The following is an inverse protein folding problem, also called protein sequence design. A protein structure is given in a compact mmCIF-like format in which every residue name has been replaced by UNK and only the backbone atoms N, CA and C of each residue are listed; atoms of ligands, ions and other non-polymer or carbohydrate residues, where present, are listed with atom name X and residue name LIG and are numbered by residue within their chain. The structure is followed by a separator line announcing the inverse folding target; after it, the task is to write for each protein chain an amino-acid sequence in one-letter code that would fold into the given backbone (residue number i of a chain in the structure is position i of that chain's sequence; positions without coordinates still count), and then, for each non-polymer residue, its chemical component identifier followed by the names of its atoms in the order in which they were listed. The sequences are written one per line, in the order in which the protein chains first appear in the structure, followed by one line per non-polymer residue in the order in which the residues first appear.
data_IF_445279180130
#
_entry.id   IF_445279180130
#
_cell.length_a   1.000
_cell.length_b   1.000
_cell.length_c   1.000
_cell.angle_alpha   90.00
_cell.angle_beta   90.00
_cell.angle_gamma   90.00
#
_symmetry.space_group_name_H-M   'P 1'
#
loop_
_entity.id
_entity.type
_entity.pdbx_description
1 polymer ?
#
# COMPACT_ATOMS: atom_id res chain seq x y z
N UNK A 1 5.25 16.21 16.70
CA UNK A 1 5.42 14.65 16.32
C UNK A 1 5.70 14.49 15.22
N UNK A 2 4.49 14.71 14.36
CA UNK A 2 4.99 13.98 12.53
C UNK A 2 5.84 14.76 11.82
N UNK A 3 6.11 15.86 11.95
CA UNK A 3 7.17 16.49 11.47
C UNK A 3 8.69 16.25 11.85
N UNK A 4 8.89 15.88 13.06
CA UNK A 4 9.92 15.19 13.78
C UNK A 4 10.53 13.79 12.99
N UNK A 5 8.85 13.09 12.92
CA UNK A 5 9.26 11.76 12.38
C UNK A 5 9.87 11.01 11.23
N UNK A 6 9.33 12.87 10.00
CA UNK A 6 9.37 12.25 8.76
C UNK A 6 10.72 13.17 8.15
N UNK A 7 11.30 12.32 7.44
CA UNK A 7 13.27 12.70 7.47
C UNK A 7 12.99 14.25 6.25
N UNK A 8 14.31 15.16 6.25
CA UNK A 8 14.60 15.78 5.18
C UNK A 8 14.63 16.94 5.94
N UNK A 9 15.79 18.10 5.52
CA UNK A 9 16.31 18.70 6.42
C UNK A 9 15.76 20.31 5.57
N UNK A 10 14.50 20.17 5.13
CA UNK A 10 13.74 21.48 4.55
C UNK A 10 12.24 21.64 5.97
N UNK A 11 11.78 23.12 5.68
CA UNK A 11 11.24 23.36 6.45
C UNK A 11 9.64 22.90 6.42
N UNK A 12 9.27 22.23 6.98
CA UNK A 12 7.74 21.15 7.00
C UNK A 12 6.78 22.11 7.48
N UNK A 13 5.65 21.63 6.99
CA UNK A 13 3.65 22.01 7.73
C UNK A 13 3.44 20.23 7.50
N UNK A 14 2.17 20.80 8.29
CA UNK A 14 1.29 20.05 8.15
C UNK A 14 0.15 20.27 7.87
N UNK A 15 -0.57 19.45 6.99
CA UNK A 15 -2.08 19.84 6.85
C UNK A 15 -2.76 18.64 7.38
N UNK A 16 -4.05 18.89 7.89
CA UNK A 16 -5.07 17.51 8.48
C UNK A 16 -6.13 17.68 7.71
N UNK A 17 -6.25 16.30 7.12
CA UNK A 17 -7.64 15.61 6.66
C UNK A 17 -8.52 14.58 7.94
N UNK A 18 -9.30 14.00 7.37
CA UNK A 18 -10.49 13.09 7.85
C UNK A 18 -10.22 11.90 8.14
N UNK A 19 -9.73 11.23 6.09
CA UNK A 19 -9.38 9.90 5.91
C UNK A 19 -8.13 10.46 4.61
N UNK A 20 -7.48 8.85 4.18
CA UNK A 20 -6.45 9.16 3.43
C UNK A 20 -7.17 9.63 1.83
N UNK A 21 -8.28 9.69 1.50
CA UNK A 21 -8.60 10.34 0.67
C UNK A 21 -8.95 11.71 0.46
N UNK A 22 -9.22 12.43 1.88
CA UNK A 22 -9.14 13.46 2.21
C UNK A 22 -7.63 14.25 1.70
N UNK A 23 -6.56 13.43 2.03
CA UNK A 23 -5.12 14.05 2.33
C UNK A 23 -5.10 14.13 0.75
N UNK A 24 -5.10 12.83 -0.28
CA UNK A 24 -4.59 12.65 -1.33
C UNK A 24 -5.41 13.22 -2.54
N UNK A 25 -6.80 14.10 -1.81
CA UNK A 25 -7.15 14.79 -2.72
C UNK A 25 -6.41 16.41 -2.61
N UNK A 26 -6.48 16.34 -1.13
CA UNK A 26 -4.93 17.79 -0.83
C UNK A 26 -4.05 17.62 -2.31
N UNK A 27 -3.09 16.09 -2.21
CA UNK A 27 -2.12 16.11 -3.18
C UNK A 27 -2.96 16.88 -4.31
N UNK A 28 -3.76 15.60 -4.80
CA UNK A 28 -4.43 16.20 -6.65
C UNK A 28 -4.79 17.56 -6.66
N UNK A 29 -5.24 18.38 -5.95
CA UNK A 29 -4.91 19.74 -6.00
C UNK A 29 -4.07 20.88 -5.92
N UNK A 30 -3.18 20.31 -5.10
CA UNK A 30 -2.35 21.31 -4.65
C UNK A 30 -0.78 21.30 -5.25
N UNK A 31 -0.41 19.77 -5.54
CA UNK A 31 0.97 19.70 -6.46
C UNK A 31 0.26 20.26 -7.96
N UNK A 32 -0.59 20.33 -8.86
CA UNK A 32 -0.37 20.94 -10.23
C UNK A 32 -0.66 22.72 -9.78
N UNK A 33 -0.90 23.05 -8.94
CA UNK A 33 -0.75 24.42 -8.98
C UNK A 33 0.72 25.19 -8.27
N UNK A 34 1.05 24.49 -7.19
CA UNK A 34 2.46 24.71 -7.18
C UNK A 34 3.69 24.65 -8.12
N UNK A 35 3.16 23.16 -8.88
CA UNK A 35 4.41 22.88 -9.62
C UNK A 35 3.86 23.45 -11.26
N UNK A 36 2.78 24.85 -11.10
CA UNK A 36 2.31 25.35 -12.38
C UNK A 36 1.66 24.25 -13.03
N UNK A 37 0.94 23.02 -13.24
CA UNK A 37 -0.23 22.63 -13.99
C UNK A 37 0.41 21.04 -14.53
N UNK A 38 1.89 21.00 -13.92
CA UNK A 38 2.95 19.94 -13.82
C UNK A 38 1.92 18.55 -13.42
N UNK A 39 2.04 17.20 -13.91
CA UNK A 39 0.99 15.92 -13.64
C UNK A 39 1.89 15.39 -12.29
N UNK A 40 0.66 14.59 -11.78
CA UNK A 40 1.21 13.60 -10.56
C UNK A 40 1.09 12.38 -11.28
N UNK A 41 2.35 11.13 -11.48
CA UNK A 41 2.51 10.17 -11.95
C UNK A 41 2.48 9.19 -10.58
N UNK A 42 1.48 8.10 -11.20
CA UNK A 42 0.70 7.14 -9.98
C UNK A 42 1.46 6.01 -10.95
N UNK A 43 0.97 4.81 -10.26
CA UNK A 43 1.09 3.33 -10.74
C UNK A 43 -0.25 2.42 -11.32
N UNK A 44 -0.30 2.22 -11.41
CA UNK A 44 -1.58 0.91 -12.02
C UNK A 44 -1.46 0.15 -10.40
N UNK A 45 -3.23 -0.35 -10.29
CA UNK A 45 -3.18 -0.91 -9.24
C UNK A 45 -3.32 0.05 -7.80
N UNK A 46 -2.38 0.95 -7.77
CA UNK A 46 -2.45 1.96 -6.49
C UNK A 46 -4.04 2.31 -6.14
N UNK A 47 -3.70 2.68 -4.97
CA UNK A 47 -5.05 3.39 -4.33
C UNK A 47 -4.68 4.16 -3.43
N UNK A 48 -5.34 5.51 -3.51
CA UNK A 48 -4.96 6.83 -3.41
C UNK A 48 -6.79 7.21 -2.53
N UNK A 49 -7.31 6.97 -2.62
CA UNK A 49 -8.83 7.14 -2.14
C UNK A 49 -9.58 7.41 -3.35
N UNK A 50 -11.10 7.71 -2.94
CA UNK A 50 -12.14 7.82 -3.65
C UNK A 50 -13.15 8.87 -3.97
N UNK A 51 -12.39 10.12 -3.34
CA UNK A 51 -12.51 11.98 -3.51
C UNK A 51 -12.32 11.81 -5.55
N UNK A 52 -12.91 12.87 -5.74
CA UNK A 52 -12.63 13.18 -7.31
C UNK A 52 -11.02 13.51 -7.55
N UNK A 53 -10.49 14.23 -6.71
CA UNK A 53 -8.90 14.41 -7.05
C UNK A 53 -8.26 13.03 -6.54
N UNK A 54 -8.09 12.11 -5.74
CA UNK A 54 -7.65 11.28 -5.51
C UNK A 54 -8.34 9.94 -6.30
N UNK A 55 -9.49 9.71 -6.78
CA UNK A 55 -9.89 8.65 -7.90
C UNK A 55 -8.91 8.62 -8.92
N UNK A 56 -8.40 10.50 -9.20
CA UNK A 56 -8.14 10.65 -10.65
C UNK A 56 -6.85 10.09 -10.32
N UNK A 57 -6.03 10.05 -9.20
CA UNK A 57 -4.23 9.66 -9.15
C UNK A 57 -4.54 7.95 -8.99
N UNK A 58 -5.49 7.87 -8.43
CA UNK A 58 -5.19 6.03 -8.35
C UNK A 58 -5.93 4.91 -9.68
N UNK A 59 -4.44 4.63 -9.58
CA UNK A 59 -4.47 3.38 -10.48
C UNK A 59 -5.17 2.36 -10.78
N UNK A 60 -5.74 1.41 -9.68
CA UNK A 60 -6.66 0.42 -9.36
C UNK A 60 -7.86 0.38 -10.36
N UNK A 61 -7.74 -0.68 -11.05
CA UNK A 61 -9.14 -1.48 -12.31
C UNK A 61 -10.48 -0.67 -11.58
N UNK A 62 -11.22 -1.07 -10.68
CA UNK A 62 -12.33 -0.86 -10.06
C UNK A 62 -12.59 0.80 -10.12
N UNK A 63 -11.32 1.42 -9.85
CA UNK A 63 -11.67 3.00 -10.21
C UNK A 63 -11.39 3.80 -11.33
N UNK A 64 -12.06 3.02 -12.44
CA UNK A 64 -11.63 3.59 -13.77
C UNK A 64 -12.86 4.16 -14.26
N UNK A 65 -13.09 5.44 -14.77
CA UNK A 65 -14.48 6.35 -15.40
C UNK A 65 -14.99 6.83 -14.39
N UNK A 66 -14.62 7.39 -13.18
CA UNK A 66 -15.00 9.01 -12.88
C UNK A 66 -13.66 9.87 -12.82
N UNK A 67 -13.66 10.75 -13.14
CA UNK A 67 -12.31 11.87 -12.16
C UNK A 67 -11.19 12.08 -13.10
N UNK A 68 -11.71 11.65 -13.96
CA UNK A 68 -10.41 12.28 -15.05
C UNK A 68 -9.35 10.73 -15.40
N UNK A 69 -8.59 11.22 -16.71
CA UNK A 69 -7.06 10.46 -16.71
C UNK A 69 -6.18 10.42 -15.92
N UNK A 70 -5.79 9.85 -14.67
CA UNK A 70 -4.71 9.56 -14.45
C UNK A 70 -3.69 9.44 -15.11
N UNK A 71 -1.89 10.04 -14.57
CA UNK A 71 -1.17 9.04 -15.41
C UNK A 71 -0.37 8.21 -14.33
N UNK A 72 -0.62 6.81 -15.46
CA UNK A 72 0.15 5.50 -14.75
C UNK A 72 0.79 4.91 -15.30
N UNK A 73 2.15 4.39 -14.57
CA UNK A 73 3.10 3.83 -14.44
C UNK A 73 2.71 2.33 -14.43
N UNK A 74 3.74 1.21 -15.00
CA UNK A 74 3.26 -0.09 -14.36
C UNK A 74 3.82 -0.20 -13.39
N UNK A 75 3.31 -0.86 -12.50
CA UNK A 75 3.96 -1.21 -10.96
C UNK A 75 4.80 -2.28 -11.45
N UNK A 76 5.96 -2.31 -10.36
CA UNK A 76 7.53 -3.23 -10.74
C UNK A 76 6.89 -4.66 -9.98
N UNK A 77 6.05 -5.30 -10.89
CA UNK A 77 5.52 -7.07 -10.24
C UNK A 77 6.66 -7.72 -10.31
N UNK A 78 7.91 -7.87 -9.08
CA UNK A 78 8.69 -9.31 -9.29
C UNK A 78 8.36 -10.16 -9.44
N UNK A 79 7.03 -11.09 -8.93
CA UNK A 79 6.90 -12.49 -9.26
C UNK A 79 6.43 -12.75 -10.55
N UNK A 80 5.38 -11.63 -11.16
CA UNK A 80 5.23 -11.52 -12.77
C UNK A 80 6.26 -10.49 -13.60
N UNK A 81 7.42 -10.70 -13.48
CA UNK A 81 8.13 -9.74 -13.56
C UNK A 81 8.23 -9.39 -15.15
N UNK A 82 8.06 -8.46 -15.79
CA UNK A 82 7.65 -8.53 -17.72
C UNK A 82 8.98 -8.72 -18.09
N UNK A 83 10.24 -8.42 -17.50
CA UNK A 83 11.46 -8.62 -18.04
C UNK A 83 11.96 -10.11 -17.90
N UNK A 84 11.21 -10.81 -17.22
CA UNK A 84 11.47 -12.51 -16.73
C UNK A 84 13.00 -12.67 -16.15
N UNK A 85 13.17 -11.71 -15.21
CA UNK A 85 14.24 -11.65 -14.71
C UNK A 85 14.22 -11.83 -12.94
N UNK A 86 13.19 -12.82 -12.67
CA UNK A 86 12.98 -13.01 -11.42
C UNK A 86 14.06 -13.41 -10.64
N UNK A 87 15.24 -14.23 -11.03
CA UNK A 87 15.98 -15.27 -10.19
C UNK A 87 17.94 -14.15 -10.16
N UNK A 88 17.25 -13.55 -11.60
CA UNK A 88 18.83 -12.87 -11.81
C UNK A 88 18.09 -11.04 -11.81
N UNK A 89 17.70 -10.41 -10.85
CA UNK A 89 17.18 -9.07 -11.47
C UNK A 89 18.18 -7.51 -11.79
N UNK A 90 18.27 -7.30 -12.88
CA UNK A 90 19.21 -6.54 -12.81
C UNK A 90 18.74 -5.24 -13.27
N UNK A 91 17.37 -4.82 -12.36
CA UNK A 91 16.48 -3.52 -12.62
C UNK A 91 16.08 -3.14 -13.70
N UNK A 92 15.89 -4.03 -14.36
CA UNK A 92 15.16 -3.04 -15.76
C UNK A 92 13.93 -2.12 -15.93
N UNK A 93 13.55 -2.81 -14.66
CA UNK A 93 12.25 -1.93 -14.54
C UNK A 93 12.39 -0.42 -14.41
N UNK A 94 13.37 -0.34 -13.46
CA UNK A 94 13.65 1.27 -12.94
C UNK A 94 14.69 1.87 -14.13
N UNK A 95 15.68 0.91 -14.58
CA UNK A 95 16.58 1.62 -15.41
C UNK A 95 15.57 2.37 -16.75
N UNK A 96 14.62 1.45 -16.96
CA UNK A 96 13.66 2.23 -18.16
C UNK A 96 12.79 2.76 -17.70
N UNK A 97 12.69 3.41 -16.05
CA UNK A 97 11.92 4.29 -16.16
C UNK A 97 11.19 5.83 -16.93
N UNK A 98 12.44 6.28 -17.11
CA UNK A 98 12.22 7.41 -18.46
C UNK A 98 11.66 7.38 -20.23
N UNK A 99 11.59 6.32 -20.06
CA UNK A 99 11.55 5.72 -21.75
C UNK A 99 9.95 5.33 -21.30
N UNK A 100 9.99 4.95 -20.12
CA UNK A 100 7.82 4.74 -19.67
C UNK A 100 7.52 5.67 -19.74
N UNK A 101 7.93 6.65 -19.14
CA UNK A 101 7.14 8.36 -19.10
C UNK A 101 7.11 9.15 -20.39
N UNK A 102 8.14 8.24 -20.89
CA UNK A 102 8.33 8.72 -22.85
C UNK A 102 7.48 7.79 -23.62
N UNK A 103 6.85 6.96 -23.42
CA UNK A 103 5.96 5.77 -24.16
C UNK A 103 4.21 6.37 -24.01
N UNK A 104 4.46 6.69 -22.92
CA UNK A 104 3.19 7.24 -22.58
C UNK A 104 2.58 8.72 -22.35
N UNK A 105 3.40 9.58 -23.33
CA UNK A 105 3.29 10.72 -23.92
C UNK A 105 4.01 11.90 -22.77
N UNK A 106 4.69 11.70 -21.66
CA UNK A 106 4.95 12.20 -21.02
C UNK A 106 6.64 12.54 -21.06
N UNK A 107 6.85 14.05 -20.92
CA UNK A 107 8.27 14.80 -20.84
C UNK A 107 8.58 14.64 -19.81
N UNK A 108 10.03 14.63 -19.00
CA UNK A 108 10.18 14.98 -18.01
C UNK A 108 10.19 16.11 -17.24
N UNK A 109 10.02 16.99 -18.23
CA UNK A 109 9.46 18.46 -17.86
C UNK A 109 7.90 18.59 -17.22
N UNK A 110 7.14 17.68 -17.50
CA UNK A 110 6.06 17.94 -17.08
C UNK A 110 5.36 17.50 -16.48
N UNK A 111 6.63 16.51 -15.18
CA UNK A 111 6.54 16.21 -14.31
C UNK A 111 6.56 17.05 -12.98
N UNK A 112 5.51 17.36 -12.03
CA UNK A 112 5.40 17.65 -10.82
C UNK A 112 5.55 16.89 -9.82
N UNK A 113 5.10 15.55 -9.54
CA UNK A 113 5.18 14.88 -8.65
C UNK A 113 5.33 13.47 -9.65
N UNK A 114 5.64 12.36 -7.94
CA UNK A 114 5.77 10.50 -8.23
C UNK A 114 4.98 10.74 -7.12
N UNK A 115 4.07 10.18 -7.64
CA UNK A 115 3.05 9.82 -5.67
C UNK A 115 2.91 7.87 -6.04
N UNK A 116 3.44 7.14 -4.70
CA UNK A 116 3.78 5.87 -4.54
C UNK A 116 3.05 5.45 -3.09
N UNK A 117 2.60 4.48 -3.14
CA UNK A 117 2.61 3.56 -1.92
C UNK A 117 4.02 2.22 -1.89
N UNK A 118 4.78 2.88 -1.02
CA UNK A 118 5.90 1.97 -0.80
C UNK A 118 6.06 0.48 -0.50
N UNK A 119 4.54 0.37 -0.13
CA UNK A 119 3.97 -1.38 -0.43
C UNK A 119 2.33 -1.01 -1.13
N UNK A 120 2.42 -1.71 -2.40
CA UNK A 120 1.02 -1.73 -2.88
C UNK A 120 -0.20 -2.06 -2.46
N UNK A 121 -1.10 -2.08 -1.78
CA UNK A 121 -1.88 -2.75 -0.78
C UNK A 121 -2.60 -3.20 -1.71
N UNK A 122 -4.02 -2.67 -1.92
CA UNK A 122 -5.21 -2.92 -3.03
C UNK A 122 -4.77 -3.61 -4.35
N UNK A 123 -3.82 -3.21 -5.04
CA UNK A 123 -2.83 -3.76 -6.11
C UNK A 123 -2.62 -5.20 -6.12
N UNK A 124 -2.39 -5.74 -4.70
CA UNK A 124 -2.01 -7.29 -4.75
C UNK A 124 -0.87 -7.17 -3.66
N UNK A 125 -0.93 -6.66 -2.61
CA UNK A 125 0.02 -6.83 -1.24
C UNK A 125 2.05 -6.68 -2.08
N UNK A 126 2.11 -5.91 -2.67
CA UNK A 126 3.20 -5.79 -3.90
C UNK A 126 4.39 -4.65 -2.91
N UNK A 127 5.73 -5.59 -2.37
CA UNK A 127 6.91 -4.37 -1.83
C UNK A 127 7.20 -3.33 -3.31
N UNK A 128 7.31 -2.46 -2.92
CA UNK A 128 7.53 -1.61 -3.98
C UNK A 128 9.42 -1.63 -3.92
N UNK A 129 9.98 -2.08 -5.07
CA UNK A 129 11.56 -2.46 -4.61
C UNK A 129 12.33 -0.94 -4.42
N UNK A 130 13.15 -0.84 -3.77
CA UNK A 130 13.75 -0.13 -2.55
C UNK A 130 14.70 0.65 -3.92
N UNK A 131 15.41 -0.08 -5.04
CA UNK A 131 16.30 0.76 -5.92
C UNK A 131 15.69 1.54 -6.96
N UNK A 132 14.26 0.87 -7.17
CA UNK A 132 13.38 1.87 -7.67
C UNK A 132 12.97 3.01 -6.68
N UNK A 133 12.65 3.16 -5.53
CA UNK A 133 12.16 4.11 -4.45
C UNK A 133 13.16 5.29 -4.90
N UNK A 134 14.45 4.93 -4.74
CA UNK A 134 15.71 5.58 -4.72
C UNK A 134 15.92 6.04 -6.19
N UNK A 135 15.43 5.51 -7.59
CA UNK A 135 15.37 5.76 -8.67
C UNK A 135 14.94 7.05 -8.69
N UNK A 136 13.23 6.75 -8.30
CA UNK A 136 12.79 8.47 -8.38
C UNK A 136 12.57 9.03 -7.66
N UNK A 137 13.38 9.23 -6.32
CA UNK A 137 13.42 10.08 -5.62
C UNK A 137 14.69 10.80 -6.37
N UNK A 138 16.06 10.43 -6.84
CA UNK A 138 16.67 10.80 -7.63
C UNK A 138 16.48 11.49 -8.59
N UNK A 139 15.36 10.85 -9.27
CA UNK A 139 14.57 11.88 -10.62
C UNK A 139 13.88 12.84 -10.24
N UNK A 140 13.08 12.84 -8.99
CA UNK A 140 12.28 13.82 -8.72
C UNK A 140 13.28 14.94 -8.03
N UNK A 141 13.96 14.78 -7.46
CA UNK A 141 15.32 15.59 -7.12
C UNK A 141 15.92 16.92 -8.52
N UNK A 142 16.25 15.55 -9.45
CA UNK A 142 16.59 16.78 -10.87
C UNK A 142 16.15 17.27 -11.77
N UNK A 143 14.31 17.11 -11.06
CA UNK A 143 13.74 17.29 -12.18
C UNK A 143 12.43 18.66 -11.39
N UNK A 144 12.86 19.19 -10.30
CA UNK A 144 12.29 19.52 -9.70
C UNK A 144 10.63 19.32 -9.40
N UNK A 145 10.31 17.59 -9.12
CA UNK A 145 9.04 17.41 -8.72
C UNK A 145 9.18 16.80 -7.55
N UNK A 146 7.81 16.82 -6.77
CA UNK A 146 7.85 15.86 -5.60
C UNK A 146 8.02 14.38 -5.41
N UNK A 147 8.87 13.76 -4.63
CA UNK A 147 8.37 12.12 -4.36
C UNK A 147 7.49 12.27 -3.15
N UNK A 148 6.27 11.46 -3.35
CA UNK A 148 5.43 11.66 -2.60
C UNK A 148 5.07 10.17 -2.34
N UNK A 149 5.02 10.00 -0.96
CA UNK A 149 4.82 8.35 -0.52
C UNK A 149 3.76 8.33 0.44
N UNK A 150 2.32 7.76 -0.26
CA UNK A 150 1.43 7.22 0.43
C UNK A 150 1.31 6.54 1.46
N UNK A 151 2.30 6.86 2.93
CA UNK A 151 1.56 5.74 4.28
C UNK A 151 0.04 5.75 4.91
N UNK A 152 -1.07 6.12 4.11
CA UNK A 152 -2.00 5.84 4.96
C UNK A 152 -2.19 4.18 5.50
N UNK A 153 -1.61 3.30 4.92
CA UNK A 153 -2.00 1.67 5.34
C UNK A 153 -0.60 1.15 5.85
N UNK A 154 0.54 1.54 5.16
CA UNK A 154 1.75 1.39 5.90
C UNK A 154 2.62 1.88 7.01
N UNK A 155 2.30 3.01 7.16
CA UNK A 155 2.80 3.85 8.28
C UNK A 155 2.50 3.07 9.88
N UNK A 156 2.78 4.24 10.75
CA UNK A 156 2.58 3.76 11.98
C UNK A 156 2.92 2.78 12.57
N UNK A 157 4.13 2.25 12.00
CA UNK A 157 4.40 0.65 12.91
C UNK A 157 4.12 -0.67 12.12
N UNK A 158 3.05 -0.44 10.98
CA UNK A 158 2.59 -1.68 10.22
C UNK A 158 3.42 -2.50 9.69
N UNK A 159 5.02 -1.85 8.92
CA UNK A 159 6.21 -2.72 8.33
C UNK A 159 7.14 -2.64 9.02
N UNK A 160 7.31 -2.44 11.04
CA UNK A 160 8.40 -2.45 11.56
C UNK A 160 9.01 -1.41 11.49
N UNK A 161 8.65 -0.28 10.74
CA UNK A 161 9.35 0.71 11.44
C UNK A 161 8.55 1.96 11.24
N UNK A 162 8.44 2.94 11.75
CA UNK A 162 7.57 4.38 11.53
C UNK A 162 6.49 4.06 10.27
N UNK A 163 7.21 4.10 8.95
CA UNK A 163 6.76 4.56 7.81
C UNK A 163 7.81 3.60 6.75
N UNK A 164 6.86 3.00 5.84
CA UNK A 164 7.53 1.58 4.86
C UNK A 164 8.83 1.95 4.04
N UNK A 165 8.41 3.09 3.39
CA UNK A 165 10.04 3.97 2.61
C UNK A 165 10.92 3.89 3.53
N UNK A 166 11.36 4.07 4.58
CA UNK A 166 12.51 3.88 5.52
C UNK A 166 13.24 2.38 5.37
N UNK A 167 12.32 1.21 4.57
CA UNK A 167 13.31 0.29 4.12
C UNK A 167 14.19 0.37 2.88
N UNK A 168 13.90 1.62 1.99
CA UNK A 168 14.40 1.87 1.05
C UNK A 168 15.66 2.71 1.05
N UNK A 169 15.15 3.56 2.53
CA UNK A 169 16.44 4.11 2.45
C UNK A 169 16.45 6.05 1.81
N UNK A 170 15.14 6.21 1.51
CA UNK A 170 14.49 7.30 1.06
C UNK A 170 14.05 8.16 1.46
N UNK A 171 13.89 9.73 1.40
CA UNK A 171 14.03 10.73 1.51
C UNK A 171 12.84 11.15 1.07
N UNK A 172 11.51 11.23 0.94
CA UNK A 172 10.08 12.10 0.55
C UNK A 172 9.73 13.06 0.75
N UNK A 173 9.77 14.02 0.13
CA UNK A 173 9.34 15.33 0.28
C UNK A 173 8.40 15.28 0.71
N UNK A 174 7.22 14.79 0.32
CA UNK A 174 5.91 14.59 1.40
C UNK A 174 5.12 12.86 1.65
N UNK A 175 4.84 12.53 2.90
CA UNK A 175 4.47 11.60 3.34
C UNK A 175 3.00 12.09 3.62
N UNK A 176 1.81 10.97 3.27
CA UNK A 176 0.63 10.95 3.62
C UNK A 176 0.73 9.96 4.87
N UNK A 177 -0.69 10.31 5.66
CA UNK A 177 -0.90 9.17 6.84
C UNK A 177 -2.30 9.24 6.86
N UNK A 178 -2.51 8.33 7.70
CA UNK A 178 -4.08 7.83 7.75
C UNK A 178 -4.10 6.89 8.13
N UNK A 179 -5.86 6.22 8.42
CA UNK A 179 -5.80 4.59 8.84
C UNK A 179 -5.60 4.78 10.72
N UNK A 180 -4.26 3.95 10.57
CA UNK A 180 -3.93 3.88 11.99
C UNK A 180 -3.29 5.08 13.05
N UNK A 181 -2.76 6.38 12.32
CA UNK A 181 -2.17 7.42 13.09
C UNK A 181 -3.41 7.52 13.99
N UNK A 182 -5.28 7.28 13.29
CA UNK A 182 -6.18 7.66 14.25
C UNK A 182 -6.69 6.49 15.72
N UNK A 183 -5.88 5.12 15.40
CA UNK A 183 -6.49 4.33 16.30
C UNK A 183 -7.91 4.06 15.88
N UNK A 184 -8.03 4.05 14.47
CA UNK A 184 -9.48 3.75 14.00
C UNK A 184 -10.66 4.96 14.29
N UNK A 185 -9.86 5.84 14.59
CA UNK A 185 -10.93 7.30 15.00
C UNK A 185 -10.53 8.12 13.48
N UNK A 186 -11.49 8.71 12.63
CA UNK A 186 -11.51 9.94 10.90
C UNK A 186 -10.33 10.82 11.56
N UNK A 187 -8.85 10.82 11.36
CA UNK A 187 -7.94 11.69 10.83
C UNK A 187 -6.78 10.70 10.00
N UNK A 188 -6.35 12.42 9.24
CA UNK A 188 -5.09 12.28 8.21
C UNK A 188 -4.07 12.95 8.47
N UNK A 189 -3.24 12.87 7.65
CA UNK A 189 -2.02 14.17 7.62
C UNK A 189 -1.39 13.93 6.34
N UNK A 190 -1.06 15.36 5.40
CA UNK A 190 0.08 15.89 4.94
C UNK A 190 1.08 16.16 5.50
N UNK A 191 2.23 15.89 5.17
CA UNK A 191 2.95 16.33 5.73
C UNK A 191 4.16 16.69 4.41
N UNK A 192 4.56 17.75 4.26
CA UNK A 192 5.56 18.06 3.33
C UNK A 192 6.35 19.94 3.58
N UNK A 193 6.81 20.42 2.07
CA UNK A 193 7.39 21.31 2.41
C UNK A 193 6.45 22.37 2.23
N UNK A 194 6.90 23.90 3.37
CA UNK A 194 6.37 24.97 3.21
C UNK A 194 5.30 25.04 2.49
N UNK A 195 5.76 25.49 1.04
CA UNK A 195 5.46 26.13 -0.34
C UNK A 195 4.28 25.43 -0.63
N UNK A 196 4.10 24.19 -0.37
CA UNK A 196 2.92 22.81 -0.97
C UNK A 196 2.13 23.25 0.17
N UNK A 197 2.01 23.33 1.58
CA UNK A 197 1.17 23.61 2.15
C UNK A 197 0.53 24.37 2.05
N UNK A 198 1.45 25.34 2.33
CA UNK A 198 0.48 27.16 1.77
C UNK A 198 0.05 27.20 1.29
N UNK A 199 0.17 26.71 -0.08
CA UNK A 199 -0.80 26.75 -1.42
C UNK A 199 -2.16 26.21 -0.93
N UNK A 200 -2.20 25.52 -0.14
CA UNK A 200 -3.45 24.87 0.62
C UNK A 200 -4.13 25.72 1.04
N UNK A 201 -3.88 26.40 1.72
CA UNK A 201 -4.69 27.83 2.58
C UNK A 201 -5.84 28.37 2.04
N UNK A 202 -7.04 28.44 2.95
CA UNK A 202 -8.41 28.36 2.48
C UNK A 202 -9.23 27.93 0.98
N UNK A 203 -7.99 27.39 0.23
CA UNK A 203 -8.36 26.15 -1.27
C UNK A 203 -8.61 24.66 -0.98
N UNK A 204 -8.42 23.81 0.69
CA UNK A 204 -8.55 22.79 0.93
C UNK A 204 -9.00 22.79 2.39
N UNK A 205 -9.95 22.92 3.02
CA UNK A 205 -10.42 22.86 4.46
C UNK A 205 -11.46 21.87 4.81
N UNK A 206 -11.72 21.28 5.78
CA UNK A 206 -12.83 20.64 6.10
C UNK A 206 -12.68 21.21 7.79
N UNK A 207 -14.30 21.08 8.16
CA UNK A 207 -14.59 22.32 9.16
C UNK A 207 -14.05 21.24 10.55
N UNK A 208 -13.93 19.86 10.40
CA UNK A 208 -13.39 19.31 11.91
C UNK A 208 -11.77 18.35 11.50
N UNK A 209 -11.54 18.97 10.32
CA UNK A 209 -10.21 18.40 10.50
C UNK A 209 -9.37 19.12 11.36
N UNK A 210 -8.16 18.30 12.16
CA UNK A 210 -7.32 18.61 13.11
C UNK A 210 -7.98 18.70 14.57
N UNK A 211 -9.44 18.38 14.84
CA UNK A 211 -9.66 18.70 15.73
C UNK A 211 -9.08 18.19 16.81
N UNK A 212 -9.22 18.97 18.22
CA UNK A 212 -8.27 18.53 19.08
C UNK A 212 -8.47 17.68 19.71
N UNK A 213 -9.63 16.77 20.33
CA UNK A 213 -9.80 15.82 20.59
C UNK A 213 -8.80 14.48 19.61
N UNK A 214 -8.97 14.63 18.68
CA UNK A 214 -8.40 13.32 17.57
C UNK A 214 -7.27 13.42 17.15
N UNK A 215 -6.48 15.11 17.47
CA UNK A 215 -4.96 15.12 17.76
C UNK A 215 -4.42 14.55 19.13
N UNK A 216 -4.87 14.24 19.98
CA UNK A 216 -4.53 14.15 21.41
C UNK A 216 -4.51 12.40 21.09
N UNK A 217 -5.81 11.77 20.88
CA UNK A 217 -5.78 10.37 20.42
C UNK A 217 -4.44 9.94 19.73
N UNK A 218 -4.39 10.84 18.36
CA UNK A 218 -3.23 10.39 17.72
C UNK A 218 -1.92 10.58 18.42
N UNK A 219 -1.53 11.26 19.53
CA UNK A 219 -0.62 11.61 20.06
C UNK A 219 -0.25 10.50 20.67
N UNK A 220 -0.95 9.95 21.87
CA UNK A 220 -1.57 9.14 22.37
C UNK A 220 -1.23 7.90 21.61
N UNK A 221 -1.85 7.41 20.61
CA UNK A 221 -1.80 6.38 19.97
C UNK A 221 -0.07 6.49 19.93
N UNK A 222 0.76 7.16 18.88
CA UNK A 222 1.87 7.23 18.65
C UNK A 222 2.92 7.26 19.52
N UNK A 223 2.46 7.45 21.14
CA UNK A 223 3.09 6.50 22.04
C UNK A 223 3.18 5.37 22.53
N UNK A 224 2.02 5.24 22.59
CA UNK A 224 1.76 3.81 22.81
C UNK A 224 2.38 2.46 22.36
N UNK A 225 2.36 2.80 20.90
CA UNK A 225 3.44 2.48 19.60
C UNK A 225 4.50 2.17 20.29
N UNK A 226 5.38 3.23 20.56
CA UNK A 226 6.55 3.24 20.76
C UNK A 226 7.03 2.81 22.28
N UNK A 227 5.91 3.30 23.23
CA UNK A 227 6.08 2.46 24.83
C UNK A 227 6.24 0.69 25.25
N UNK A 228 4.97 0.58 23.80
CA UNK A 228 4.93 -1.26 23.82
C UNK A 228 6.07 -1.66 22.98
N UNK A 229 6.80 -1.21 22.25
CA UNK A 229 7.69 -1.65 21.39
C UNK A 229 6.95 -2.29 20.14
N UNK A 230 6.14 -1.74 19.76
CA UNK A 230 5.06 -2.41 18.14
C UNK A 230 5.57 -3.21 17.01
N UNK A 231 6.76 -1.68 16.98
CA UNK A 231 7.48 -1.64 15.61
C UNK A 231 8.19 -3.09 15.62
N UNK A 232 9.01 -2.91 16.62
CA UNK A 232 9.81 -4.51 16.94
C UNK A 232 9.18 -5.32 16.77
N UNK A 233 7.78 -5.63 17.39
CA UNK A 233 6.91 -6.42 17.46
C UNK A 233 6.77 -6.78 15.69
N UNK A 234 5.91 -5.53 15.12
CA UNK A 234 5.73 -5.75 13.61
C UNK A 234 6.72 -6.71 12.69
N UNK A 235 7.88 -6.36 13.27
CA UNK A 235 9.72 -6.78 12.54
C UNK A 235 9.23 -7.89 12.39
N UNK A 236 9.58 -8.27 14.09
CA UNK A 236 9.57 -10.15 14.64
C UNK A 236 8.82 -11.09 14.08
N UNK A 237 7.65 -10.51 14.08
CA UNK A 237 6.28 -11.33 13.78
C UNK A 237 5.79 -11.61 11.80
N UNK A 238 6.34 -10.50 11.78
CA UNK A 238 6.31 -10.07 10.53
C UNK A 238 7.38 -11.19 9.47
N UNK A 239 8.51 -11.26 10.23
CA UNK A 239 9.79 -12.51 9.66
C UNK A 239 8.81 -13.40 9.92
N UNK A 240 8.71 -14.12 10.99
CA UNK A 240 7.78 -15.60 11.50
C UNK A 240 7.10 -15.65 10.96
N UNK A 241 6.04 -14.79 10.58
CA UNK A 241 4.47 -15.07 9.59
C UNK A 241 5.36 -15.34 8.15
N UNK A 242 6.17 -14.53 7.66
CA UNK A 242 6.72 -15.19 6.10
C UNK A 242 7.77 -16.14 6.23
N UNK A 243 8.21 -16.45 7.34
CA UNK A 243 8.86 -18.01 7.28
C UNK A 243 7.93 -19.13 7.32
N UNK A 244 7.06 -18.80 8.24
CA UNK A 244 5.92 -19.78 8.67
C UNK A 244 5.13 -20.34 7.04
N UNK A 245 4.89 -18.99 5.85
CA UNK A 245 4.30 -19.31 4.95
C UNK A 245 4.96 -19.72 4.15
N UNK A 246 5.96 -19.25 3.40
CA UNK A 246 7.27 -19.66 2.86
C UNK A 246 7.18 -21.12 2.63
N UNK A 247 7.20 -22.00 3.82
CA UNK A 247 6.91 -23.17 4.37
C UNK A 247 6.08 -23.67 3.96
N UNK A 248 5.15 -23.12 3.92
CA UNK A 248 3.29 -23.82 3.43
C UNK A 248 3.43 -23.70 2.22
N UNK A 249 4.14 -22.76 1.67
CA UNK A 249 4.18 -22.76 0.01
C UNK A 249 4.73 -24.01 -0.63
N UNK A 250 6.14 -24.01 -0.05
CA UNK A 250 6.54 -25.54 -0.83
C UNK A 250 5.55 -26.43 -0.07
N UNK A 251 4.71 -26.50 0.64
CA UNK A 251 4.32 -28.06 1.26
C UNK A 251 2.70 -27.95 0.39
N UNK A 252 2.53 -26.92 -0.84
CA UNK A 252 1.45 -26.71 -1.43
C UNK A 252 1.46 -26.18 -3.04
N UNK A 253 0.25 -26.48 -3.97
CA UNK A 253 0.64 -26.29 -5.17
C UNK A 253 -0.15 -24.73 -5.47
N UNK A 254 -0.71 -24.73 -4.67
CA UNK A 254 -2.06 -23.43 -5.12
C UNK A 254 -1.60 -21.95 -4.33
N UNK A 255 -0.42 -21.45 -3.54
CA UNK A 255 0.22 -20.78 -3.30
C UNK A 255 1.28 -20.28 -4.14
N UNK A 256 1.59 -19.26 -5.01
CA UNK A 256 2.28 -19.07 -6.25
C UNK A 256 3.06 -18.23 -5.24
N UNK A 257 3.27 -17.13 -4.51
CA UNK A 257 3.72 -16.18 -3.94
C UNK A 257 3.45 -16.09 -2.48
N UNK A 258 4.39 -15.55 -1.72
CA UNK A 258 4.53 -14.89 -0.21
C UNK A 258 5.27 -13.52 -0.34
N UNK A 259 4.59 -12.59 -0.04
CA UNK A 259 5.70 -11.23 -0.47
C UNK A 259 5.19 -10.69 1.26
N UNK A 260 6.15 -9.85 1.77
CA UNK A 260 5.81 -8.92 2.95
C UNK A 260 6.45 -8.24 3.23
N UNK A 261 6.08 -6.65 4.39
CA UNK A 261 7.55 -5.99 4.75
C UNK A 261 6.78 -6.02 6.38
N UNK A 262 7.05 -6.60 6.84
CA UNK A 262 6.38 -6.43 8.81
C UNK A 262 5.61 -7.45 8.74
N UNK A 263 3.92 -6.75 9.25
CA UNK A 263 2.50 -7.17 9.41
C UNK A 263 1.94 -6.71 7.95
N UNK A 264 2.81 -6.74 6.94
CA UNK A 264 1.98 -6.10 5.81
C UNK A 264 2.00 -7.70 4.90
N UNK A 265 1.55 -8.48 4.70
CA UNK A 265 1.60 -9.51 3.84
C UNK A 265 0.60 -9.94 3.12
N UNK A 266 0.91 -10.56 1.54
CA UNK A 266 0.25 -10.55 0.67
C UNK A 266 0.77 -12.30 0.41
N UNK A 267 -0.55 -13.46 0.22
CA UNK A 267 -0.41 -14.37 -0.10
C UNK A 267 -1.22 -14.71 -1.11
N UNK A 268 -0.43 -15.25 -2.47
CA UNK A 268 -1.04 -15.21 -3.96
C UNK A 268 -1.36 -16.65 -4.04
N UNK A 269 -2.67 -16.62 -4.39
CA UNK A 269 -2.89 -17.59 -4.87
C UNK A 269 -2.99 -18.22 -6.63
N UNK A 270 -2.83 -19.31 -7.36
CA UNK A 270 -2.89 -19.84 -8.63
C UNK A 270 -2.80 -21.05 -8.91
N UNK A 271 -3.75 -21.05 -10.05
CA UNK A 271 -4.23 -22.44 -10.65
C UNK A 271 -2.87 -23.05 -10.70
N UNK A 272 -1.81 -23.00 -11.26
CA UNK A 272 -0.60 -23.21 -11.12
C UNK A 272 0.66 -22.66 -11.29
N UNK A 273 1.42 -23.00 -10.28
CA UNK A 273 2.57 -22.40 -10.23
C UNK A 273 3.87 -22.37 -11.31
N UNK A 274 3.52 -23.17 -12.51
CA UNK A 274 4.84 -22.68 -13.15
C UNK A 274 4.22 -21.99 -14.09
N UNK A 275 2.57 -21.79 -14.53
CA UNK A 275 1.90 -20.90 -15.45
C UNK A 275 1.48 -19.34 -14.89
N UNK A 276 2.07 -19.57 -13.31
CA UNK A 276 1.67 -18.30 -12.47
C UNK A 276 -0.28 -17.94 -12.58
N UNK A 277 -1.46 -18.76 -13.33
CA UNK A 277 -2.72 -18.71 -13.32
C UNK A 277 -3.13 -18.15 -12.43
N UNK A 278 -4.05 -16.75 -12.37
CA UNK A 278 -4.54 -16.50 -10.79
C UNK A 278 -5.71 -17.39 -10.63
N UNK A 279 -6.21 -17.43 -9.29
CA UNK A 279 -7.06 -18.48 -9.00
C UNK A 279 -8.04 -17.28 -7.96
N UNK A 280 -8.92 -16.25 -8.95
CA UNK A 280 -9.95 -15.58 -7.68
C UNK A 280 -10.49 -16.35 -7.34
N UNK A 281 -11.27 -17.52 -7.81
CA UNK A 281 -12.54 -18.24 -7.39
C UNK A 281 -11.82 -19.42 -5.98
N UNK A 282 -11.40 -19.74 -6.56
CA UNK A 282 -10.11 -20.80 -5.07
C UNK A 282 -9.63 -20.09 -3.76
N UNK A 283 -9.82 -18.66 -4.06
CA UNK A 283 -9.20 -17.95 -3.15
C UNK A 283 -10.77 -17.09 -2.41
N UNK A 284 -11.62 -16.89 -3.48
CA UNK A 284 -13.13 -16.60 -2.35
C UNK A 284 -13.73 -17.86 -1.94
N UNK A 285 -13.29 -18.59 -2.14
CA UNK A 285 -13.76 -20.11 -1.68
C UNK A 285 -12.84 -20.04 -0.48
N UNK A 286 -11.58 -20.36 -0.28
CA UNK A 286 -10.66 -19.40 0.96
C UNK A 286 -11.08 -18.94 2.20
N UNK A 287 -11.32 -17.31 1.37
CA UNK A 287 -11.45 -16.72 2.50
C UNK A 287 -12.44 -17.04 3.24
N UNK A 288 -13.73 -17.55 2.45
CA UNK A 288 -15.02 -18.12 3.55
C UNK A 288 -14.76 -18.87 4.13
N UNK A 289 -14.06 -19.96 3.78
CA UNK A 289 -13.50 -21.18 4.89
C UNK A 289 -12.56 -20.70 5.74
N UNK A 290 -11.30 -19.81 5.74
CA UNK A 290 -11.00 -19.11 6.54
C UNK A 290 -12.02 -18.09 7.94
N UNK A 291 -12.71 -17.57 7.21
CA UNK A 291 -13.82 -16.99 8.33
C UNK A 291 -14.91 -17.86 9.12
N UNK A 292 -15.00 -18.98 8.29
CA UNK A 292 -15.67 -20.09 9.32
C UNK A 292 -14.89 -20.33 10.42
N UNK A 293 -13.59 -21.16 10.54
CA UNK A 293 -12.68 -21.32 11.00
C UNK A 293 -11.97 -20.55 12.14
N UNK A 294 -12.70 -19.10 12.14
CA UNK A 294 -12.26 -17.71 12.79
C UNK A 294 -10.92 -17.04 12.21
N UNK A 295 -10.78 -17.03 11.18
CA UNK A 295 -9.78 -16.25 10.37
C UNK A 295 -10.45 -14.99 9.75
N UNK A 296 -10.16 -14.22 10.37
CA UNK A 296 -10.62 -12.93 9.38
C UNK A 296 -10.18 -12.14 8.33
N UNK A 297 -10.20 -12.49 6.91
CA UNK A 297 -9.22 -11.85 6.13
C UNK A 297 -10.10 -11.34 4.71
N UNK A 298 -9.56 -10.62 3.82
CA UNK A 298 -10.20 -10.11 2.63
C UNK A 298 -8.81 -10.43 1.45
N UNK A 299 -9.95 -10.71 0.17
CA UNK A 299 -8.72 -10.73 -1.01
C UNK A 299 -8.78 -9.61 -1.76
N UNK A 300 -7.87 -9.65 -2.15
CA UNK A 300 -6.94 -7.82 -3.12
C UNK A 300 -6.59 -8.40 -4.46
N UNK A 301 -5.67 -7.52 -5.07
CA UNK A 301 -5.07 -7.78 -6.65
C UNK A 301 -6.00 -7.71 -7.66
N UNK A 302 -5.48 -7.09 -9.12
CA UNK A 302 -6.41 -7.08 -9.95
C UNK A 302 -7.77 -8.69 -10.11
N UNK A 303 -6.70 -9.42 -9.68
CA UNK A 303 -7.56 -10.84 -10.00
C UNK A 303 -8.78 -11.17 -9.08
N UNK A 304 -8.41 -10.28 -7.75
CA UNK A 304 -9.07 -11.09 -6.21
C UNK A 304 -8.27 -12.18 -5.79
N UNK A 305 -7.29 -12.86 -6.26
CA UNK A 305 -6.18 -13.87 -6.24
C UNK A 305 -4.99 -14.19 -5.03
N UNK A 306 -5.05 -12.37 -4.52
CA UNK A 306 -3.96 -12.53 -2.95
C UNK A 306 -4.81 -12.49 -2.01
N UNK A 307 -4.76 -13.01 -0.86
CA UNK A 307 -5.10 -12.94 0.35
C UNK A 307 -4.10 -11.93 1.24
N UNK A 308 -4.73 -10.92 1.81
CA UNK A 308 -3.92 -9.93 2.52
C UNK A 308 -3.95 -10.06 4.61
N UNK A 309 -2.76 -10.13 4.71
CA UNK A 309 -2.94 -10.70 6.09
C UNK A 309 -2.33 -9.12 6.66
N UNK A 310 -3.01 -8.57 7.46
CA UNK A 310 -2.47 -7.48 8.50
C UNK A 310 -2.95 -7.31 9.69
N UNK A 311 -2.69 -8.51 10.20
CA UNK A 311 -2.92 -8.40 11.85
C UNK A 311 -2.67 -7.20 12.97
N UNK A 312 -3.43 -7.21 14.02
CA UNK A 312 -2.63 -6.86 15.29
C UNK A 312 -1.63 -6.34 15.17
N UNK A 313 -0.94 -4.82 15.69
CA UNK A 313 0.53 -4.99 15.94
C UNK A 313 1.01 -5.58 17.18
N UNK A 314 -0.08 -5.92 17.87
CA UNK A 314 0.05 -7.17 19.35
C UNK A 314 0.21 -8.71 19.32
N UNK A 315 -0.09 -8.77 18.04
CA UNK A 315 -0.07 -10.11 17.67
C UNK A 315 1.19 -11.12 18.03
N UNK A 316 1.08 -12.18 18.75
CA UNK A 316 2.10 -12.92 19.73
C UNK A 316 2.43 -14.16 18.30
N UNK A 317 3.49 -14.40 19.10
CA UNK A 317 4.05 -15.78 18.28
C UNK A 317 3.40 -16.78 18.01
N UNK A 318 2.67 -17.06 19.21
CA UNK A 318 1.30 -18.35 19.04
C UNK A 318 0.78 -18.07 17.90
N UNK A 319 -0.27 -16.69 17.79
CA UNK A 319 -1.25 -16.77 17.22
C UNK A 319 -0.35 -16.62 15.67
N UNK A 320 0.55 -16.42 15.47
CA UNK A 320 0.90 -16.28 14.51
C UNK A 320 1.02 -17.82 13.44
N UNK A 321 1.48 -18.60 14.67
CA UNK A 321 1.57 -20.24 14.44
C UNK A 321 -0.11 -20.89 14.00
N UNK A 322 -0.71 -20.41 15.21
CA UNK A 322 -2.14 -20.71 14.64
C UNK A 322 -2.98 -20.26 13.26
N UNK A 323 -2.79 -19.15 13.24
CA UNK A 323 -2.91 -18.43 11.80
C UNK A 323 -2.60 -19.20 11.18
N UNK A 324 -1.28 -19.66 10.48
CA UNK A 324 -1.07 -20.73 9.61
C UNK A 324 -1.24 -21.55 9.65
N UNK A 325 -1.80 -22.44 10.93
CA UNK A 325 -2.31 -23.85 11.10
C UNK A 325 -3.29 -23.61 10.43
N UNK A 326 -4.54 -22.44 10.59
CA UNK A 326 -5.78 -22.47 10.62
C UNK A 326 -6.09 -22.39 8.45
N UNK A 327 -4.62 -21.40 7.98
CA UNK A 327 -4.76 -21.10 6.47
C UNK A 327 -4.47 -22.42 5.89
N UNK A 328 -3.11 -23.49 6.50
CA UNK A 328 -3.20 -24.96 5.73
C UNK A 328 -4.51 -25.96 5.90
N UNK A 329 -5.09 -25.95 6.72
CA UNK A 329 -6.85 -26.35 7.23
C UNK A 329 -7.66 -25.77 6.11
N UNK A 330 -7.85 -24.96 5.97
CA UNK A 330 -8.86 -24.25 4.95
C UNK A 330 -8.43 -24.49 3.67
N UNK A 331 -6.99 -24.53 3.48
CA UNK A 331 -6.79 -24.91 1.67
C UNK A 331 -6.76 -26.20 1.57
N UNK A 332 -6.94 -27.10 2.91
CA UNK A 332 -7.14 -29.00 2.48
C UNK A 332 -8.65 -29.09 2.37
N UNK A 333 -9.67 -28.17 2.78
CA UNK A 333 -11.63 -28.15 2.92
C UNK A 333 -11.32 -27.71 1.67
N UNK A 334 -11.08 -26.50 1.18
CA UNK A 334 -11.55 -25.94 0.34
C UNK A 334 -11.05 -27.19 -1.17
N UNK A 335 -9.81 -27.47 -1.47
CA UNK A 335 -9.48 -28.80 -2.18
C UNK A 335 -9.94 -29.96 -2.17
N UNK A 336 -10.70 -30.32 -0.51
CA UNK A 336 -11.84 -31.46 -0.65
C UNK A 336 -13.22 -31.16 -1.26
N UNK A 337 -14.07 -30.16 -1.52
CA UNK A 337 -14.95 -29.99 -1.66
C UNK A 337 -15.90 -28.87 -0.71
N UNK A 338 -15.56 -28.75 0.92
CA UNK A 338 -16.24 -28.70 1.21
C UNK A 338 -17.02 -27.07 1.49
N UNK A 339 -16.17 -26.34 0.94
CA UNK A 339 -16.78 -25.49 0.15
C UNK A 339 -17.03 -25.26 -1.12
N UNK A 340 -18.44 -24.96 -1.53
CA UNK A 340 -19.05 -25.01 -2.77
C UNK A 340 -19.41 -23.78 -3.46
N UNK A 341 -20.07 -23.69 -4.62
CA UNK A 341 -20.08 -22.28 -5.22
C UNK A 341 -21.50 -21.88 -4.74
N UNK A 342 -22.46 -22.55 -3.80
CA UNK A 342 -23.42 -21.98 -4.14
C UNK A 342 -23.02 -21.07 -2.24
N UNK A 343 -22.51 -22.09 -1.33
CA UNK A 343 -21.91 -21.29 -0.19
C UNK A 343 -21.13 -19.56 -0.40
N UNK A 344 -20.80 -19.24 -1.37
CA UNK A 344 -19.97 -18.34 -2.20
C UNK A 344 -21.12 -17.14 -2.76
N UNK A 345 -21.68 -17.99 -3.08
CA UNK A 345 -22.72 -17.21 -4.36
C UNK A 345 -23.17 -15.67 -3.78
N UNK A 346 -23.64 -15.63 -2.14
CA UNK A 346 -24.03 -14.39 -1.92
C UNK A 346 -22.66 -12.66 -1.96
N UNK A 347 -21.67 -13.94 -1.50
CA UNK A 347 -20.46 -12.88 -1.19
C UNK A 347 -19.47 -12.70 -2.32
N UNK A 348 -19.96 -12.98 -3.50
CA UNK A 348 -18.88 -13.16 -4.94
C UNK A 348 -19.74 -11.65 -5.29
N UNK A 349 -20.76 -11.43 -5.30
CA UNK A 349 -21.56 -10.38 -5.47
C UNK A 349 -21.29 -9.09 -5.11
N UNK A 350 -21.12 -9.04 -4.13
CA UNK A 350 -20.53 -8.31 -2.82
C UNK A 350 -19.06 -7.51 -2.62
N UNK A 351 -18.15 -8.29 -3.83
CA UNK A 351 -16.77 -7.14 -3.95
C UNK A 351 -16.57 -6.23 -4.84
N UNK A 352 -17.05 -5.43 -4.36
CA UNK A 352 -16.37 -4.01 -5.27
C UNK A 352 -15.37 -3.56 -4.71
#
# INVERSE_FOLDING_TARGET
MLIQMTPGNFEKKVWYGLSGSDANEFIAKMVPQVKKGKKIITFKGSYHGQTMGAYAISGHPSLQGFGGKGTYLDFPNCYRCKFKQQETCNGECYKTFEEQLTAIGIAKSDVGAIEIEAFLCDGGDMPFPAEYMQTLEKFCHENDAYLIVDEVKTGMGRSGKWFCFEHAGVTPDVVVVGKALGAGMPISAVIGPKELMDAGIAQHLFTTAGNLPLCALAIENIKLLEENNLLKNADERGKQLLDLLKNLQDQTDVIGDVRGVGLSIGIEFVQNKDSKEPDGDFTARLVYRLFELGLVCFSTGEFSNVIEWTPPLTITEEECKDAVKILQQAILDVKSGIVSDEDIAEYILGSC
#
